data_IF_103088558586
#
_entry.id   IF_103088558586
#
_cell.length_a   1.000
_cell.length_b   1.000
_cell.length_c   1.000
_cell.angle_alpha   90.00
_cell.angle_beta   90.00
_cell.angle_gamma   90.00
#
_symmetry.space_group_name_H-M   'P 1'
#
loop_
_entity.id
_entity.type
_entity.pdbx_description
1 polymer ?
#
# COMPACT_ATOMS: atom_id res chain seq x y z
N UNK A 1 35.42 42.66 -19.67
CA UNK A 1 35.13 41.44 -20.67
C UNK A 1 36.27 40.81 -20.42
N UNK A 2 35.99 39.44 -19.31
CA UNK A 2 36.64 37.73 -19.38
C UNK A 2 36.38 36.81 -20.80
N UNK A 3 37.42 37.10 -21.26
CA UNK A 3 36.81 35.85 -22.49
C UNK A 3 36.55 34.42 -21.87
N UNK A 4 35.88 33.40 -21.98
CA UNK A 4 36.22 32.33 -21.51
C UNK A 4 36.85 31.36 -22.62
N UNK A 5 38.22 30.70 -22.13
CA UNK A 5 38.77 29.83 -23.17
C UNK A 5 38.12 28.49 -22.88
N UNK A 6 37.79 27.81 -23.91
CA UNK A 6 36.91 26.80 -23.99
C UNK A 6 37.82 25.55 -23.47
N UNK A 7 37.35 24.74 -22.43
CA UNK A 7 37.55 23.45 -22.10
C UNK A 7 39.07 22.97 -23.21
N UNK A 8 39.73 22.26 -22.35
CA UNK A 8 40.41 21.23 -23.47
C UNK A 8 40.03 20.23 -23.73
N UNK A 9 40.14 19.71 -25.14
CA UNK A 9 39.66 18.67 -25.47
C UNK A 9 39.56 16.92 -24.49
N UNK A 10 40.66 16.91 -23.73
CA UNK A 10 40.72 16.01 -23.00
C UNK A 10 39.72 15.90 -21.82
N UNK A 11 39.59 17.13 -21.12
CA UNK A 11 38.07 17.36 -20.18
C UNK A 11 36.84 16.85 -21.03
N UNK A 12 36.51 16.87 -21.88
CA UNK A 12 35.58 16.61 -23.19
C UNK A 12 35.69 15.00 -23.24
N UNK A 13 36.38 13.99 -23.35
CA UNK A 13 36.63 12.73 -23.68
C UNK A 13 36.64 12.40 -22.22
N UNK A 14 37.03 13.13 -21.14
CA UNK A 14 36.79 12.17 -19.95
C UNK A 14 35.37 12.47 -19.14
N UNK A 15 34.85 13.43 -19.56
CA UNK A 15 33.67 13.93 -19.00
C UNK A 15 32.48 12.82 -19.97
N UNK A 16 32.63 12.35 -21.17
CA UNK A 16 32.01 11.73 -22.68
C UNK A 16 32.50 10.10 -21.55
N UNK A 17 33.68 9.80 -21.66
CA UNK A 17 33.90 8.86 -20.55
C UNK A 17 32.80 8.76 -19.66
N UNK A 18 33.21 9.15 -18.85
CA UNK A 18 31.59 9.24 -17.42
C UNK A 18 30.27 8.97 -17.54
N UNK A 19 29.78 9.44 -18.71
CA UNK A 19 28.37 10.00 -19.36
C UNK A 19 28.18 8.30 -19.54
N UNK A 20 29.70 8.29 -20.42
CA UNK A 20 28.87 6.53 -20.75
C UNK A 20 29.07 5.28 -20.05
N UNK A 21 29.75 5.45 -18.95
CA UNK A 21 29.71 4.48 -17.98
C UNK A 21 28.64 4.62 -17.08
N UNK A 22 28.33 6.07 -16.79
CA UNK A 22 26.94 6.00 -16.07
C UNK A 22 25.24 5.66 -16.78
N UNK A 23 25.31 5.63 -18.23
CA UNK A 23 24.46 4.83 -19.05
C UNK A 23 25.02 3.50 -18.72
N UNK A 24 26.02 3.30 -19.34
CA UNK A 24 26.10 1.86 -19.48
C UNK A 24 25.44 0.90 -17.78
N UNK A 25 25.86 1.89 -16.60
CA UNK A 25 25.28 1.41 -15.48
C UNK A 25 24.05 1.44 -15.12
N UNK A 26 23.25 2.84 -15.66
CA UNK A 26 21.66 2.46 -15.45
C UNK A 26 21.23 1.83 -16.31
N UNK A 27 21.65 1.70 -17.56
CA UNK A 27 21.31 0.33 -18.30
C UNK A 27 20.94 -1.36 -17.94
N UNK A 28 22.48 -1.18 -17.08
CA UNK A 28 22.40 -3.09 -16.35
C UNK A 28 21.07 -2.95 -15.11
N UNK A 29 21.22 -1.82 -14.54
CA UNK A 29 20.49 -1.45 -13.33
C UNK A 29 18.67 -1.62 -13.84
N UNK A 30 18.41 -0.62 -14.79
CA UNK A 30 17.03 -0.48 -15.21
C UNK A 30 16.63 -2.24 -15.71
N UNK A 31 18.04 -2.94 -16.46
CA UNK A 31 17.13 -4.24 -17.08
C UNK A 31 17.37 -5.39 -15.97
N UNK A 32 17.80 -5.08 -14.64
CA UNK A 32 18.02 -6.08 -13.44
C UNK A 32 16.20 -5.88 -13.00
N UNK A 33 15.86 -4.11 -12.27
CA UNK A 33 14.75 -3.82 -12.21
C UNK A 33 13.81 -4.35 -13.03
N UNK A 34 13.60 -4.25 -14.58
CA UNK A 34 12.81 -4.86 -15.33
C UNK A 34 12.42 -6.27 -15.13
N UNK A 35 13.42 -7.54 -15.18
CA UNK A 35 13.08 -8.49 -14.91
C UNK A 35 12.56 -8.76 -13.46
N UNK A 36 12.87 -8.14 -12.25
CA UNK A 36 12.46 -8.24 -10.76
C UNK A 36 11.36 -7.54 -10.95
N UNK A 37 10.96 -7.04 -11.57
CA UNK A 37 9.28 -6.34 -11.65
C UNK A 37 8.88 -7.61 -12.45
N UNK A 38 8.99 -7.51 -13.32
CA UNK A 38 7.63 -8.85 -14.32
C UNK A 38 7.92 -10.10 -13.52
N UNK A 39 9.17 -10.71 -12.34
CA UNK A 39 9.11 -11.61 -11.46
C UNK A 39 8.02 -11.25 -10.29
N UNK A 40 8.06 -9.80 -9.98
CA UNK A 40 7.69 -9.80 -8.93
C UNK A 40 6.04 -9.39 -8.94
N UNK A 41 5.64 -8.79 -9.93
CA UNK A 41 4.33 -8.55 -10.74
C UNK A 41 3.69 -9.96 -10.92
N UNK A 42 4.02 -10.84 -11.65
CA UNK A 42 3.50 -12.07 -12.00
C UNK A 42 3.04 -12.94 -11.10
N UNK A 43 4.06 -12.85 -9.65
CA UNK A 43 3.77 -13.14 -8.53
C UNK A 43 2.64 -12.46 -7.59
N UNK A 44 2.89 -11.35 -7.43
CA UNK A 44 1.77 -10.02 -7.17
C UNK A 44 0.65 -10.69 -7.84
N UNK A 45 0.46 -10.40 -9.03
CA UNK A 45 -0.87 -10.56 -9.69
C UNK A 45 -1.82 -12.00 -9.45
N UNK A 46 -0.86 -13.39 -9.26
CA UNK A 46 -1.38 -14.50 -9.25
C UNK A 46 -1.47 -14.44 -7.62
N UNK A 47 -1.21 -14.17 -6.70
CA UNK A 47 -1.59 -13.55 -5.35
C UNK A 47 -2.81 -13.52 -4.90
N UNK A 48 -2.76 -11.86 -6.10
CA UNK A 48 -4.48 -10.78 -5.73
C UNK A 48 -5.20 -12.05 -6.36
N UNK A 49 -4.85 -12.88 -7.76
CA UNK A 49 -5.91 -13.41 -8.67
C UNK A 49 -6.75 -14.62 -7.23
N UNK A 50 -5.75 -15.32 -6.45
CA UNK A 50 -6.07 -16.30 -5.74
C UNK A 50 -6.70 -15.44 -4.89
N UNK A 51 -6.29 -14.45 -3.99
CA UNK A 51 -6.70 -14.05 -2.95
C UNK A 51 -8.62 -12.92 -3.31
N UNK A 52 -8.65 -13.03 -4.55
CA UNK A 52 -10.08 -12.53 -4.93
C UNK A 52 -10.85 -13.43 -4.95
N UNK A 53 -10.47 -14.56 -5.80
CA UNK A 53 -11.11 -15.61 -5.92
C UNK A 53 -11.91 -16.27 -4.75
N UNK A 54 -10.53 -16.22 -3.34
CA UNK A 54 -10.44 -17.15 -2.18
C UNK A 54 -12.11 -16.37 -1.73
N UNK A 55 -11.61 -14.82 -1.67
CA UNK A 55 -12.20 -13.53 -1.01
C UNK A 55 -14.38 -13.66 -1.31
N UNK A 56 -14.42 -14.01 -3.11
CA UNK A 56 -15.32 -13.91 -3.48
C UNK A 56 -16.44 -14.85 -2.92
N UNK A 57 -15.67 -16.27 -3.09
CA UNK A 57 -16.46 -17.80 -2.86
C UNK A 57 -16.68 -17.50 -1.28
N UNK A 58 -15.64 -16.41 -0.48
CA UNK A 58 -15.79 -16.84 1.10
C UNK A 58 -17.37 -15.86 1.08
N UNK A 59 -17.18 -14.91 -0.11
CA UNK A 59 -18.63 -13.85 0.41
C UNK A 59 -19.70 -14.62 0.07
N UNK A 60 -19.75 -15.30 -0.91
CA UNK A 60 -20.86 -16.18 -1.89
C UNK A 60 -21.35 -17.33 -0.52
N UNK A 61 -20.42 -17.65 -0.06
CA UNK A 61 -20.32 -18.61 0.73
C UNK A 61 -20.90 -18.13 2.46
N UNK A 62 -20.78 -17.30 2.83
CA UNK A 62 -21.41 -16.58 3.57
C UNK A 62 -22.66 -15.92 3.66
N UNK A 63 -23.00 -15.15 2.25
CA UNK A 63 -24.27 -15.35 2.07
C UNK A 63 -25.35 -15.93 2.03
N UNK A 64 -24.71 -17.60 1.48
CA UNK A 64 -25.84 -18.38 1.57
C UNK A 64 -25.89 -19.13 3.41
N UNK A 65 -24.61 -19.02 3.80
CA UNK A 65 -24.58 -19.80 5.32
C UNK A 65 -24.99 -18.82 6.58
N UNK A 66 -25.40 -17.86 6.45
CA UNK A 66 -25.91 -17.04 7.33
C UNK A 66 -27.39 -17.23 7.41
N UNK A 67 -28.30 -17.05 6.34
CA UNK A 67 -29.46 -16.92 6.31
C UNK A 67 -30.09 -18.74 6.34
N UNK A 68 -29.12 -19.70 6.39
CA UNK A 68 -29.05 -21.14 6.33
C UNK A 68 -29.06 -21.04 8.07
N UNK A 69 -28.51 -20.62 8.65
CA UNK A 69 -27.75 -20.70 10.03
C UNK A 69 -29.23 -20.19 11.03
N UNK A 70 -29.39 -18.94 10.73
CA UNK A 70 -30.75 -18.40 10.79
C UNK A 70 -31.97 -19.14 11.22
N UNK A 71 -32.11 -19.50 9.72
CA UNK A 71 -33.25 -20.78 9.88
C UNK A 71 -32.82 -21.90 10.74
N UNK A 72 -31.87 -22.41 10.67
CA UNK A 72 -31.43 -23.91 11.41
C UNK A 72 -32.03 -23.54 13.04
N UNK A 73 -31.02 -22.46 13.55
CA UNK A 73 -31.68 -21.68 15.11
C UNK A 73 -33.01 -21.66 14.85
N UNK A 74 -34.12 -20.27 13.92
CA UNK A 74 -35.10 -20.51 14.56
C UNK A 74 -36.21 -21.92 14.18
N UNK A 75 -36.02 -22.81 13.81
CA UNK A 75 -36.51 -23.88 13.64
C UNK A 75 -36.28 -24.96 14.86
N UNK A 76 -34.78 -24.59 14.97
CA UNK A 76 -34.74 -25.67 16.77
C UNK A 76 -34.98 -25.18 17.89
N UNK A 77 -35.08 -23.60 18.20
CA UNK A 77 -35.26 -22.73 19.30
C UNK A 77 -37.46 -22.61 19.41
N UNK A 78 -38.26 -22.65 18.10
CA UNK A 78 -39.39 -22.32 17.64
C UNK A 78 -39.50 -21.11 17.87
N UNK A 79 -38.07 -20.28 17.49
CA UNK A 79 -38.16 -18.84 17.34
C UNK A 79 -38.86 -18.52 16.00
N UNK A 80 -39.64 -17.17 15.90
CA UNK A 80 -39.73 -16.78 14.65
C UNK A 80 -38.27 -16.05 13.87
N UNK A 81 -38.26 -16.56 12.65
CA UNK A 81 -36.84 -16.54 11.83
C UNK A 81 -36.10 -14.96 12.14
N UNK A 82 -37.27 -13.67 12.33
CA UNK A 82 -37.24 -12.63 12.21
C UNK A 82 -36.33 -12.23 13.43
N UNK A 83 -36.64 -12.88 15.01
CA UNK A 83 -36.09 -12.86 16.05
C UNK A 83 -34.54 -13.03 15.66
N UNK A 84 -34.46 -14.16 15.30
CA UNK A 84 -32.90 -14.97 14.99
C UNK A 84 -31.87 -13.83 14.21
N UNK A 85 -32.89 -13.63 13.06
CA UNK A 85 -31.91 -12.62 12.25
C UNK A 85 -31.56 -11.12 13.10
N UNK A 86 -32.21 -10.64 13.92
CA UNK A 86 -32.38 -9.24 14.37
C UNK A 86 -31.32 -9.27 15.44
N UNK A 87 -30.86 -10.70 16.31
CA UNK A 87 -30.09 -10.97 16.78
C UNK A 87 -28.50 -11.10 16.40
N UNK A 88 -28.90 -12.06 14.67
CA UNK A 88 -27.26 -12.03 14.09
C UNK A 88 -27.02 -10.65 13.91
N UNK A 89 -27.85 -9.84 13.61
CA UNK A 89 -27.45 -8.64 12.92
C UNK A 89 -26.71 -7.75 14.46
N UNK A 90 -27.41 -7.27 15.26
CA UNK A 90 -27.28 -7.21 16.12
C UNK A 90 -25.55 -7.41 16.77
N UNK A 91 -25.36 -8.72 16.77
CA UNK A 91 -24.14 -9.31 17.02
C UNK A 91 -22.82 -9.04 16.13
N UNK A 92 -23.32 -8.92 15.01
CA UNK A 92 -22.28 -8.30 13.48
C UNK A 92 -22.08 -6.94 14.04
N UNK A 93 -23.04 -6.07 14.28
CA UNK A 93 -22.88 -4.65 14.30
C UNK A 93 -22.13 -4.25 15.51
N UNK A 94 -22.54 -4.88 16.92
CA UNK A 94 -21.55 -4.83 17.50
C UNK A 94 -20.26 -5.55 17.52
N UNK A 95 -19.52 -6.39 17.37
CA UNK A 95 -18.61 -6.93 16.59
C UNK A 95 -17.99 -5.96 15.71
N UNK A 96 -18.50 -5.35 14.49
CA UNK A 96 -17.97 -4.13 13.67
C UNK A 96 -17.85 -3.06 14.96
N UNK A 97 -18.50 -2.68 15.76
CA UNK A 97 -18.35 -1.46 16.36
C UNK A 97 -17.24 -1.74 17.23
N UNK A 98 -16.55 -2.75 17.71
CA UNK A 98 -15.83 -3.14 18.53
C UNK A 98 -14.55 -2.91 17.38
N UNK A 99 -14.65 -3.64 16.23
CA UNK A 99 -13.05 -3.67 16.03
C UNK A 99 -13.14 -2.35 15.16
N UNK A 100 -14.05 -1.60 15.19
CA UNK A 100 -13.53 -0.09 14.52
C UNK A 100 -12.90 1.05 15.50
N UNK A 101 -13.74 1.07 16.96
CA UNK A 101 -13.11 1.39 17.83
C UNK A 101 -11.24 0.96 18.00
N UNK A 102 -10.93 -0.69 18.06
CA UNK A 102 -9.78 -0.89 18.18
C UNK A 102 -9.18 -0.44 17.45
N UNK A 103 -9.39 -0.20 16.30
CA UNK A 103 -8.99 0.54 14.68
C UNK A 103 -8.58 1.68 15.23
N UNK A 104 -9.42 2.71 15.40
CA UNK A 104 -9.57 3.85 15.69
C UNK A 104 -8.31 4.10 16.91
N UNK A 105 -8.40 3.49 17.98
CA UNK A 105 -7.65 3.13 19.26
C UNK A 105 -6.12 3.59 18.28
N UNK A 106 -5.86 2.08 17.67
CA UNK A 106 -4.48 1.59 17.06
C UNK A 106 -4.12 2.81 16.07
N UNK A 107 -5.03 3.33 15.25
CA UNK A 107 -4.48 4.33 14.44
C UNK A 107 -4.13 5.78 14.85
N UNK A 108 -5.05 5.99 16.40
CA UNK A 108 -4.12 7.20 17.23
C UNK A 108 -3.30 7.03 17.60
N UNK A 109 -2.82 5.43 18.19
CA UNK A 109 -1.65 5.68 18.69
C UNK A 109 -0.54 5.20 17.96
N UNK A 110 -0.99 4.87 16.66
CA UNK A 110 0.10 4.92 15.25
C UNK A 110 0.52 6.13 14.81
N UNK A 111 1.24 7.15 15.02
CA UNK A 111 1.58 7.82 14.31
C UNK A 111 2.52 7.53 13.48
N UNK A 112 1.67 7.11 12.28
CA UNK A 112 2.66 6.31 11.07
C UNK A 112 3.52 7.26 9.67
N UNK A 113 3.01 8.36 9.93
CA UNK A 113 3.36 9.61 9.19
C UNK A 113 4.11 10.58 9.82
N UNK A 114 3.98 11.15 11.28
CA UNK A 114 4.29 12.08 12.14
C UNK A 114 5.61 12.03 11.88
N UNK A 115 6.49 10.84 11.96
CA UNK A 115 8.08 11.00 11.62
C UNK A 115 8.58 11.73 10.42
N UNK A 116 7.67 10.88 9.37
CA UNK A 116 7.87 11.52 8.34
C UNK A 116 7.25 12.78 7.60
N UNK A 117 6.42 13.19 7.97
CA UNK A 117 5.48 14.71 8.10
C UNK A 117 6.89 15.52 8.53
N UNK A 118 6.90 15.09 10.00
CA UNK A 118 8.48 15.90 10.70
C UNK A 118 9.50 15.97 10.08
N UNK A 119 9.78 15.12 9.11
CA UNK A 119 11.33 15.20 8.05
C UNK A 119 10.93 15.71 7.08
N UNK A 120 9.85 15.82 6.77
CA UNK A 120 9.02 16.89 5.45
C UNK A 120 9.08 18.34 5.79
N UNK A 121 8.93 18.60 7.26
CA UNK A 121 8.58 19.96 7.62
C UNK A 121 10.31 20.76 8.08
N UNK A 122 11.07 19.73 8.55
CA UNK A 122 12.87 20.01 8.71
C UNK A 122 13.07 19.89 7.30
N UNK A 123 12.93 19.85 6.42
CA UNK A 123 13.73 19.65 5.08
C UNK A 123 13.32 21.01 4.40
N UNK A 124 11.90 21.46 4.69
CA UNK A 124 11.38 22.98 3.74
C UNK A 124 11.92 24.00 4.45
N UNK A 125 11.98 23.72 6.31
CA UNK A 125 12.92 24.95 7.21
C UNK A 125 13.99 24.89 6.43
N UNK A 126 14.85 23.64 6.18
CA UNK A 126 16.16 23.91 5.67
C UNK A 126 16.34 24.49 4.45
N UNK A 127 15.31 24.28 3.26
CA UNK A 127 15.36 24.71 2.41
C UNK A 127 15.25 25.96 2.24
N UNK A 128 13.89 26.72 2.93
CA UNK A 128 13.85 28.22 3.54
C UNK A 128 15.09 28.96 4.28
N UNK A 129 15.56 28.34 4.85
CA UNK A 129 16.86 29.23 5.21
C UNK A 129 18.23 29.29 4.24
N UNK A 130 18.22 28.56 3.30
CA UNK A 130 19.01 28.66 2.31
C UNK A 130 18.71 29.57 1.33
N UNK A 131 17.60 29.84 1.00
CA UNK A 131 16.98 30.79 0.49
C UNK A 131 16.91 32.42 0.59
N UNK A 132 17.45 32.79 2.26
CA UNK A 132 17.42 33.40 2.89
C UNK A 132 18.61 33.96 3.07
N UNK A 133 19.92 33.42 2.59
CA UNK A 133 21.21 33.47 2.87
C UNK A 133 21.55 33.79 1.60
#
# INVERSE_FOLDING_TARGET
>A
MNTGTPPAPEERASAAGLLRAVALYIEARGRLLHIEGQEAGSRLTNLSGMFMMAFAAFIIGWMLAAPALVWIIAESSGWHWTRVALAGAGIHLFLGLLLLAGLKNRLHGMQLFEESFNQFRRDREWLASIQND
#
